data_IF_664929731039
#
_entry.id   IF_664929731039
#
_cell.length_a   1.000
_cell.length_b   1.000
_cell.length_c   1.000
_cell.angle_alpha   90.00
_cell.angle_beta   90.00
_cell.angle_gamma   90.00
#
_symmetry.space_group_name_H-M   'P 1'
#
loop_
_entity.id
_entity.type
_entity.pdbx_description
1 polymer ?
#
# COMPACT_ATOMS: atom_id res chain seq x y z
N UNK A 1 -24.46 -18.20 -6.50
CA UNK A 1 -24.71 -17.63 -7.35
C UNK A 1 -24.04 -15.99 -6.98
N UNK A 2 -22.92 -15.57 -7.82
CA UNK A 2 -22.00 -14.59 -8.13
C UNK A 2 -22.49 -13.25 -8.12
N UNK A 3 -23.12 -12.05 -7.70
CA UNK A 3 -23.34 -11.53 -7.92
C UNK A 3 -22.91 -10.68 -8.62
N UNK A 4 -21.96 -10.38 -9.55
CA UNK A 4 -21.13 -9.33 -10.19
C UNK A 4 -22.36 -7.93 -10.17
N UNK A 5 -21.88 -7.07 -9.53
CA UNK A 5 -22.47 -5.90 -9.53
C UNK A 5 -20.89 -4.87 -10.28
N UNK A 6 -20.92 -4.95 -11.10
CA UNK A 6 -20.55 -4.01 -12.65
C UNK A 6 -20.75 -2.40 -12.01
N UNK A 7 -19.72 -2.23 -11.73
CA UNK A 7 -19.94 -0.76 -11.52
C UNK A 7 -20.68 -0.01 -13.03
N UNK A 8 -21.74 1.04 -12.65
CA UNK A 8 -22.32 1.49 -13.87
C UNK A 8 -21.12 3.30 -13.95
N UNK A 9 -21.24 3.77 -14.99
CA UNK A 9 -20.69 4.88 -15.36
C UNK A 9 -21.17 5.77 -14.60
N UNK A 10 -22.36 5.43 -14.61
CA UNK A 10 -22.90 7.26 -13.49
C UNK A 10 -22.53 7.66 -12.38
N UNK A 11 -22.01 6.14 -11.39
CA UNK A 11 -21.64 6.02 -9.99
C UNK A 11 -20.27 6.48 -9.67
N UNK A 12 -20.44 7.27 -8.72
CA UNK A 12 -18.96 7.76 -8.09
C UNK A 12 -18.12 6.39 -7.21
N UNK A 13 -16.78 7.15 -7.24
CA UNK A 13 -16.21 6.26 -6.02
C UNK A 13 -15.20 7.08 -5.21
N UNK A 14 -15.17 6.28 -4.29
CA UNK A 14 -14.82 6.92 -2.68
C UNK A 14 -13.55 6.78 -2.84
N UNK A 15 -12.41 7.58 -2.45
CA UNK A 15 -11.49 7.48 -1.63
C UNK A 15 -11.11 7.49 -0.68
N UNK A 16 -11.03 7.38 0.45
CA UNK A 16 -10.81 7.21 1.53
C UNK A 16 -9.16 7.38 1.94
N UNK A 17 -8.25 8.12 2.81
CA UNK A 17 -7.32 8.21 2.63
C UNK A 17 -6.36 9.39 0.90
N UNK A 18 -7.10 9.88 0.50
CA UNK A 18 -7.19 10.28 -0.37
C UNK A 18 -5.88 11.21 -0.91
N UNK A 19 -5.62 11.83 0.54
CA UNK A 19 -4.50 12.83 0.64
C UNK A 19 -3.53 12.20 1.15
N UNK A 20 -2.98 11.08 1.08
CA UNK A 20 -2.23 9.99 1.46
C UNK A 20 -1.47 9.47 0.17
N UNK A 21 0.26 8.92 0.16
CA UNK A 21 1.03 8.46 -0.92
C UNK A 21 0.02 7.94 -1.94
N UNK A 22 -0.19 6.73 -1.96
CA UNK A 22 -1.26 6.17 -2.68
C UNK A 22 -2.66 6.89 -3.35
N UNK A 23 -3.30 7.28 -2.13
CA UNK A 23 -3.96 7.64 -2.67
C UNK A 23 -4.26 8.91 -3.48
N UNK A 24 -2.84 10.12 -3.57
CA UNK A 24 -2.89 10.92 -4.14
C UNK A 24 -2.67 10.58 -5.94
N UNK A 25 -2.01 9.32 -6.11
CA UNK A 25 -1.67 9.09 -7.40
C UNK A 25 -3.05 8.05 -7.67
N UNK A 26 -3.66 7.20 -6.59
CA UNK A 26 -5.22 6.83 -7.54
C UNK A 26 -6.02 7.33 -8.01
N UNK A 27 -6.16 8.52 -7.01
CA UNK A 27 -7.15 9.58 -7.33
C UNK A 27 -6.88 10.33 -8.85
N UNK A 28 -5.46 10.68 -8.93
CA UNK A 28 -5.16 11.69 -9.93
C UNK A 28 -5.48 10.44 -10.97
N UNK A 29 -5.13 9.39 -11.21
CA UNK A 29 -5.57 7.87 -12.24
C UNK A 29 -6.88 7.87 -12.94
N UNK A 30 -7.86 7.46 -11.72
CA UNK A 30 -9.56 7.75 -11.83
C UNK A 30 -9.56 9.17 -12.17
N UNK A 31 -9.22 10.41 -12.27
CA UNK A 31 -9.61 11.58 -12.65
C UNK A 31 -9.29 11.54 -14.02
N UNK A 32 -8.26 11.21 -14.30
CA UNK A 32 -7.80 11.09 -15.88
C UNK A 32 -7.93 10.10 -16.50
N UNK A 33 -9.10 8.87 -16.00
CA UNK A 33 -9.36 8.08 -16.71
C UNK A 33 -11.34 8.62 -16.88
N UNK A 34 -11.47 9.25 -16.63
CA UNK A 34 -12.67 10.00 -16.07
C UNK A 34 -13.92 9.45 -15.41
N UNK A 35 -13.55 9.04 -14.37
CA UNK A 35 -14.31 8.46 -12.99
C UNK A 35 -14.52 10.17 -12.40
N UNK A 36 -15.82 10.06 -12.07
CA UNK A 36 -16.16 10.78 -10.59
C UNK A 36 -15.94 9.62 -9.56
N UNK A 37 -14.75 10.95 -8.56
CA UNK A 37 -14.17 10.61 -7.79
C UNK A 37 -14.51 11.92 -6.52
N UNK A 38 -15.29 11.15 -5.32
CA UNK A 38 -15.01 11.58 -4.04
C UNK A 38 -13.72 11.52 -3.40
N UNK A 39 -12.84 12.75 -3.09
CA UNK A 39 -11.80 12.11 -2.06
C UNK A 39 -12.01 12.32 -0.78
N UNK A 40 -11.70 11.81 -0.12
CA UNK A 40 -12.19 11.99 1.58
C UNK A 40 -10.10 11.70 2.40
N UNK A 41 -10.46 12.62 3.03
CA UNK A 41 -8.96 12.36 3.95
C UNK A 41 -9.15 12.87 5.40
N UNK A 42 -7.97 12.91 6.30
CA UNK A 42 -8.35 13.56 8.04
C UNK A 42 -8.61 14.94 7.87
N UNK A 43 -8.80 15.55 6.91
CA UNK A 43 -9.44 16.75 6.75
C UNK A 43 -10.43 17.07 6.76
N UNK A 44 -11.34 16.12 5.93
CA UNK A 44 -12.66 15.95 5.88
C UNK A 44 -13.47 15.24 7.20
N UNK A 45 -12.59 15.14 7.65
CA UNK A 45 -13.24 13.82 9.28
C UNK A 45 -12.23 13.19 9.58
N UNK A 46 -12.52 12.67 10.45
CA UNK A 46 -11.73 11.38 11.12
C UNK A 46 -12.86 9.59 10.91
N UNK A 47 -11.89 9.06 9.95
CA UNK A 47 -12.58 8.13 9.30
C UNK A 47 -12.91 7.07 10.68
N UNK A 48 -12.44 7.22 11.57
CA UNK A 48 -13.56 6.17 12.71
C UNK A 48 -14.25 6.49 13.27
N UNK A 49 -14.90 8.12 12.82
CA UNK A 49 -16.23 8.76 13.73
C UNK A 49 -16.79 9.46 12.87
N UNK A 50 -16.22 9.61 11.67
CA UNK A 50 -17.13 10.67 10.86
C UNK A 50 -18.48 10.28 10.27
N UNK A 51 -19.30 11.00 9.83
CA UNK A 51 -20.24 10.31 9.33
C UNK A 51 -20.03 10.56 8.05
N UNK A 52 -20.12 9.11 7.48
CA UNK A 52 -19.82 9.36 5.86
C UNK A 52 -21.43 9.70 5.04
N UNK A 53 -21.55 10.55 4.78
CA UNK A 53 -22.83 11.12 3.59
C UNK A 53 -22.66 11.74 2.38
N UNK A 54 -22.46 10.25 1.75
CA UNK A 54 -21.87 10.60 0.18
C UNK A 54 -23.16 9.85 -0.51
N UNK A 55 -23.93 10.67 -1.84
CA UNK A 55 -24.78 9.90 -2.41
C UNK A 55 -24.22 9.16 -3.80
N UNK A 56 -24.87 8.19 -4.38
CA UNK A 56 -24.35 7.19 -5.77
C UNK A 56 -22.90 6.75 -5.93
N UNK A 57 -22.39 6.48 -4.36
CA UNK A 57 -20.97 5.60 -4.76
C UNK A 57 -21.49 4.15 -4.98
N UNK A 58 -20.68 3.80 -6.08
CA UNK A 58 -20.45 2.70 -6.54
C UNK A 58 -19.42 1.77 -5.92
N UNK A 59 -18.61 2.00 -5.34
CA UNK A 59 -16.89 1.43 -4.97
C UNK A 59 -16.14 2.36 -4.08
N UNK A 60 -15.51 2.02 -2.71
CA UNK A 60 -15.05 2.47 -2.02
C UNK A 60 -13.73 1.56 -2.18
N UNK A 61 -12.85 2.66 -2.39
CA UNK A 61 -11.25 2.45 -1.90
C UNK A 61 -10.64 2.94 -0.71
N UNK A 62 -10.87 1.79 0.34
CA UNK A 62 -10.37 2.24 1.77
C UNK A 62 -8.89 2.48 2.06
N UNK A 63 -8.30 3.48 1.58
CA UNK A 63 -6.71 3.52 2.25
C UNK A 63 -6.51 4.24 3.25
N UNK A 64 -7.16 4.59 3.80
CA UNK A 64 -7.10 5.66 5.19
C UNK A 64 -6.68 4.69 5.98
N UNK A 65 -5.54 4.76 6.36
CA UNK A 65 -4.72 3.77 7.78
C UNK A 65 -3.81 4.39 8.41
N UNK A 66 -3.24 4.31 9.50
CA UNK A 66 -1.91 4.57 9.77
C UNK A 66 -0.77 3.88 9.74
N UNK A 67 0.19 3.78 9.17
CA UNK A 67 1.20 2.66 8.45
C UNK A 67 2.57 2.78 9.26
N UNK A 68 2.97 3.78 9.62
CA UNK A 68 4.13 3.36 9.49
C UNK A 68 4.54 2.92 11.44
N UNK A 69 5.05 1.60 11.15
CA UNK A 69 5.47 0.24 12.10
C UNK A 69 5.73 0.74 13.17
N UNK A 70 7.09 1.55 13.64
CA UNK A 70 7.66 2.16 14.92
C UNK A 70 6.90 2.82 15.76
N UNK A 71 5.51 3.61 14.97
CA UNK A 71 4.80 4.41 15.71
C UNK A 71 3.45 3.46 16.27
N UNK A 72 3.14 2.51 15.87
CA UNK A 72 2.42 1.74 16.40
C UNK A 72 2.79 1.11 17.69
N UNK A 73 4.13 0.97 17.72
CA UNK A 73 4.21 0.40 19.11
C UNK A 73 4.08 1.86 20.42
N UNK A 74 4.37 3.09 19.81
CA UNK A 74 4.44 4.40 20.52
C UNK A 74 2.90 4.76 21.07
N UNK A 75 1.99 4.38 20.23
CA UNK A 75 0.56 5.15 20.74
C UNK A 75 -0.16 3.95 19.53
N UNK A 76 -0.24 2.57 20.26
CA UNK A 76 -1.24 1.35 19.44
C UNK A 76 -2.84 1.69 19.34
N UNK A 77 -3.18 2.36 20.14
CA UNK A 77 -4.76 2.72 20.28
C UNK A 77 -5.13 3.47 19.40
N UNK A 78 -4.18 4.50 18.71
CA UNK A 78 -4.08 5.33 17.32
C UNK A 78 -4.71 4.54 16.26
N UNK A 79 -3.85 3.20 16.08
CA UNK A 79 -4.15 2.09 15.30
C UNK A 79 -5.10 1.44 15.03
N UNK A 80 -5.52 1.27 16.03
CA UNK A 80 -6.33 0.44 16.04
C UNK A 80 -7.82 1.31 15.90
N UNK A 81 -7.84 2.55 16.15
CA UNK A 81 -8.90 3.32 15.99
C UNK A 81 -9.17 3.69 14.60
N UNK A 82 -7.81 4.07 13.73
CA UNK A 82 -7.81 4.50 12.52
C UNK A 82 -8.44 2.69 11.66
N UNK A 83 -7.67 2.00 12.61
CA UNK A 83 -7.40 1.04 10.80
C UNK A 83 -7.92 -0.37 11.42
N UNK A 84 -8.63 0.26 12.54
CA UNK A 84 -10.04 -1.22 12.47
C UNK A 84 -11.39 -0.69 12.17
N UNK A 85 -11.54 0.55 13.46
CA UNK A 85 -12.86 1.44 13.68
C UNK A 85 -13.39 2.15 12.36
N UNK A 86 -12.05 2.49 11.65
CA UNK A 86 -12.07 3.14 10.47
C UNK A 86 -12.81 2.37 9.02
N UNK A 87 -12.41 1.40 9.27
CA UNK A 87 -12.94 0.25 8.72
C UNK A 87 -13.99 -0.48 8.47
N UNK A 88 -14.41 -0.61 9.39
CA UNK A 88 -15.82 -1.17 10.40
C UNK A 88 -16.81 0.30 9.65
N UNK A 89 -16.33 1.40 9.93
CA UNK A 89 -17.53 2.59 9.81
C UNK A 89 -17.38 2.56 7.77
N UNK A 90 -16.36 2.37 7.54
CA UNK A 90 -16.41 2.34 5.86
C UNK A 90 -17.41 1.10 5.66
N UNK A 91 -17.13 -0.20 6.05
CA UNK A 91 -17.80 -1.01 5.95
C UNK A 91 -19.28 -1.15 6.10
N UNK A 92 -20.02 0.03 6.95
CA UNK A 92 -21.18 0.20 7.45
C UNK A 92 -21.72 1.27 6.66
N UNK A 93 -21.23 2.10 5.66
CA UNK A 93 -21.38 2.86 4.94
C UNK A 93 -21.47 1.85 3.04
N UNK A 94 -20.37 1.13 3.34
CA UNK A 94 -21.10 -0.14 1.67
C UNK A 94 -21.97 -0.85 1.64
N UNK A 95 -22.06 -1.02 3.60
CA UNK A 95 -23.56 -2.19 3.57
C UNK A 95 -24.82 -0.98 3.12
N UNK A 96 -24.84 0.21 3.77
CA UNK A 96 -26.06 1.48 3.11
C UNK A 96 -26.16 1.52 2.13
N UNK A 97 -25.59 1.60 1.28
CA UNK A 97 -25.25 2.61 -0.18
C UNK A 97 -25.18 1.50 -1.08
N UNK A 98 -25.11 0.26 -0.50
CA UNK A 98 -24.75 -1.39 -1.75
C UNK A 98 -23.82 -0.51 -2.52
N UNK A 99 -22.79 -0.60 -1.92
CA UNK A 99 -21.13 0.10 -2.47
C UNK A 99 -20.34 -1.31 -2.03
N UNK A 100 -19.22 -1.68 -2.99
CA UNK A 100 -18.45 -2.50 -3.54
C UNK A 100 -17.66 -1.61 -2.89
N UNK A 101 -16.12 -3.12 -1.91
CA UNK A 101 -14.92 -2.38 -1.28
C UNK A 101 -14.26 -3.18 -1.63
N UNK A 102 -12.89 -2.12 -2.32
CA UNK A 102 -11.54 -2.12 -2.21
C UNK A 102 -10.68 -2.24 -0.96
N UNK A 103 -10.56 -3.00 -0.21
CA UNK A 103 -9.80 -2.85 1.71
C UNK A 103 -8.25 -2.89 1.18
N UNK A 104 -7.23 -1.65 1.39
CA UNK A 104 -5.88 -1.84 1.27
C UNK A 104 -5.21 -2.63 2.43
N UNK A 105 -4.69 -3.85 2.88
CA UNK A 105 -4.64 -4.71 3.68
C UNK A 105 -2.81 -4.36 3.69
N UNK A 106 -1.86 -5.41 4.19
CA UNK A 106 -0.25 -5.27 4.40
C UNK A 106 0.04 -7.24 3.81
N UNK A 107 0.84 -7.31 3.31
CA UNK A 107 2.04 -8.61 3.43
C UNK A 107 1.88 -8.99 5.32
N UNK A 108 0.77 -9.16 5.73
CA UNK A 108 0.59 -9.46 7.27
C UNK A 108 1.01 -10.85 7.85
N UNK A 109 1.43 -11.81 6.88
CA UNK A 109 2.36 -13.05 7.19
C UNK A 109 3.49 -12.92 8.65
N UNK A 110 3.61 -12.74 8.62
CA UNK A 110 5.01 -12.96 9.54
C UNK A 110 6.05 -13.49 8.96
N UNK A 111 6.87 -14.48 9.55
CA UNK A 111 7.84 -15.18 9.01
C UNK A 111 7.53 -16.15 7.74
N UNK A 112 7.21 -16.34 6.67
CA UNK A 112 6.52 -17.15 5.87
C UNK A 112 7.34 -18.68 6.05
N UNK A 113 6.77 -19.43 6.14
CA UNK A 113 7.34 -21.01 5.66
C UNK A 113 7.56 -21.34 4.37
N UNK A 114 7.28 -20.53 3.27
CA UNK A 114 7.42 -20.65 2.02
C UNK A 114 7.61 -19.83 1.35
N UNK A 115 8.49 -19.24 0.14
CA UNK A 115 8.76 -18.62 -1.17
C UNK A 115 8.91 -19.22 -2.21
N UNK A 116 7.61 -18.55 -2.90
CA UNK A 116 7.15 -17.20 -2.85
C UNK A 116 5.86 -17.48 -1.72
N UNK A 117 5.30 -15.90 -0.94
CA UNK A 117 4.41 -16.21 -0.19
C UNK A 117 3.23 -16.15 -0.47
N UNK A 118 2.14 -16.94 -1.01
CA UNK A 118 0.61 -16.81 -1.42
C UNK A 118 -0.35 -16.36 -0.19
N UNK A 119 -1.32 -16.18 -1.17
CA UNK A 119 -2.47 -15.59 0.19
C UNK A 119 -2.80 -16.95 0.74
N UNK A 120 -2.90 -18.01 1.12
CA UNK A 120 -2.80 -18.97 1.64
C UNK A 120 -2.15 -19.18 2.88
N UNK A 121 -0.98 -18.40 3.02
CA UNK A 121 -0.04 -18.38 4.69
C UNK A 121 -0.54 -18.10 5.56
N UNK A 122 -0.34 -18.49 6.85
CA UNK A 122 -0.82 -17.86 7.57
C UNK A 122 -0.89 -16.50 8.41
N UNK A 123 -1.52 -16.13 8.39
CA UNK A 123 -1.21 -14.69 8.67
C UNK A 123 -0.59 -14.62 10.71
N UNK A 124 -0.17 -13.68 10.87
CA UNK A 124 0.49 -13.43 12.04
C UNK A 124 1.08 -12.05 12.23
N UNK A 125 0.61 -11.71 13.42
CA UNK A 125 0.78 -10.07 13.96
C UNK A 125 2.18 -9.99 14.55
N UNK A 126 2.98 -9.34 14.18
CA UNK A 126 4.19 -9.12 15.03
C UNK A 126 4.58 -7.42 15.55
N UNK A 127 3.22 -7.10 15.62
CA UNK A 127 3.19 -5.66 15.69
C UNK A 127 1.69 -5.03 16.08
N UNK A 128 1.28 -3.92 16.63
CA UNK A 128 0.11 -3.43 16.47
C UNK A 128 -0.44 -2.82 14.93
N UNK A 129 0.06 -2.43 14.66
CA UNK A 129 -0.11 -2.43 13.09
C UNK A 129 -0.56 -3.67 12.31
N UNK A 130 0.05 -4.83 12.31
CA UNK A 130 -0.25 -5.81 11.60
C UNK A 130 -1.32 -6.36 12.22
N UNK A 131 -1.47 -6.46 13.25
CA UNK A 131 -2.78 -7.22 14.38
C UNK A 131 -4.06 -5.96 13.30
N UNK A 132 -3.94 -4.90 13.86
CA UNK A 132 -5.04 -4.11 13.58
C UNK A 132 -5.13 -4.55 11.80
N UNK A 133 -4.48 -4.65 10.46
CA UNK A 133 -5.15 -5.25 9.20
C UNK A 133 -5.47 -6.50 9.12
N UNK A 134 -4.95 -7.56 10.19
CA UNK A 134 -5.56 -8.65 10.41
C UNK A 134 -6.99 -8.58 10.70
N UNK A 135 -7.53 -8.27 11.94
CA UNK A 135 -8.98 -7.66 12.39
C UNK A 135 -9.22 -6.68 11.27
N UNK A 136 -9.13 -5.91 10.41
CA UNK A 136 -9.81 -4.80 9.96
C UNK A 136 -10.00 -6.46 8.64
N UNK A 137 -8.94 -7.23 8.13
CA UNK A 137 -9.55 -8.11 6.96
C UNK A 137 -10.71 -8.97 7.68
N UNK A 138 -10.32 -9.49 8.62
CA UNK A 138 -11.53 -10.17 9.44
C UNK A 138 -12.99 -9.53 9.44
N UNK A 139 -12.82 -8.31 10.10
CA UNK A 139 -14.01 -7.38 9.67
C UNK A 139 -14.83 -7.49 8.22
N UNK A 140 -13.82 -7.15 7.50
CA UNK A 140 -14.11 -7.19 5.92
C UNK A 140 -14.73 -8.75 5.08
N UNK A 141 -14.51 -9.93 5.58
CA UNK A 141 -15.47 -11.13 5.58
C UNK A 141 -16.17 -11.04 6.24
N UNK A 142 -16.35 -10.86 7.57
CA UNK A 142 -17.75 -10.50 8.17
C UNK A 142 -18.06 -10.05 7.06
N UNK A 143 -18.06 -8.90 7.31
CA UNK A 143 -19.17 -8.17 6.10
C UNK A 143 -19.65 -8.65 4.63
N UNK A 144 -19.02 -9.40 4.54
CA UNK A 144 -19.08 -10.38 3.28
C UNK A 144 -19.61 -11.08 3.29
N UNK A 145 -19.96 -12.10 4.02
CA UNK A 145 -20.55 -13.13 4.71
C UNK A 145 -22.13 -12.78 5.16
N UNK A 146 -22.09 -12.05 6.27
CA UNK A 146 -23.27 -11.97 6.25
C UNK A 146 -24.20 -10.71 6.48
N UNK A 147 -23.21 -9.94 5.83
CA UNK A 147 -24.35 -8.10 4.93
C UNK A 147 -24.31 -8.64 3.67
N UNK A 148 -23.34 -9.77 2.64
CA UNK A 148 -23.16 -9.26 0.97
C UNK A 148 -22.60 -8.24 0.38
N UNK A 149 -21.94 -7.34 1.53
CA UNK A 149 -21.01 -6.33 1.06
C UNK A 149 -19.74 -6.97 0.00
N UNK A 150 -19.64 -6.77 -0.63
CA UNK A 150 -18.54 -7.00 -2.21
C UNK A 150 -17.35 -6.85 -1.63
N UNK A 151 -16.62 -7.34 -1.02
CA UNK A 151 -14.97 -6.75 -0.33
C UNK A 151 -13.70 -7.44 -0.84
N UNK A 152 -13.08 -6.98 -1.70
CA UNK A 152 -11.80 -7.42 -2.16
C UNK A 152 -10.64 -6.79 -1.33
N UNK A 153 -10.08 -7.45 -0.43
CA UNK A 153 -8.32 -7.14 -0.07
C UNK A 153 -7.58 -7.78 -0.81
N UNK A 154 -6.39 -6.16 -1.02
CA UNK A 154 -5.45 -6.43 -1.36
C UNK A 154 -4.30 -6.29 -0.27
N UNK A 155 -3.28 -7.28 -0.23
CA UNK A 155 -2.03 -7.25 0.34
C UNK A 155 -1.07 -6.77 -0.18
N UNK A 156 -0.53 -6.01 -0.13
CA UNK A 156 0.73 -5.19 -1.26
C UNK A 156 1.60 -5.43 0.00
N UNK A 157 3.04 -5.67 -1.05
CA UNK A 157 4.09 -5.88 -0.34
C UNK A 157 4.79 -4.65 -0.13
N UNK A 158 6.25 -4.69 -0.49
CA UNK A 158 7.00 -3.10 -0.42
C UNK A 158 6.49 -1.85 -1.46
N UNK A 159 5.24 -0.86 -1.13
CA UNK A 159 5.18 0.10 -1.85
C UNK A 159 6.48 1.03 -2.10
N UNK A 160 6.52 1.55 -3.15
CA UNK A 160 7.46 2.63 -3.23
C UNK A 160 7.41 3.58 -4.34
N UNK A 161 7.95 4.84 -4.49
CA UNK A 161 7.71 5.70 -5.90
C UNK A 161 7.41 7.06 -5.06
N UNK A 162 7.42 8.23 -6.14
CA UNK A 162 7.20 9.67 -5.40
C UNK A 162 6.20 9.67 -4.68
N UNK A 163 6.95 10.93 -3.61
CA UNK A 163 6.01 11.39 -2.79
C UNK A 163 5.55 10.28 -1.85
N UNK A 164 6.03 9.28 -1.54
CA UNK A 164 6.49 8.38 -0.56
C UNK A 164 6.89 8.79 0.65
N UNK A 165 6.57 9.25 2.17
CA UNK A 165 7.15 9.61 3.68
C UNK A 165 8.64 8.71 3.35
N UNK A 166 9.63 9.89 3.87
CA UNK A 166 11.14 10.00 4.16
C UNK A 166 11.41 8.93 5.32
N UNK A 167 10.41 8.36 6.10
CA UNK A 167 10.42 7.81 6.92
C UNK A 167 10.83 6.19 6.51
N UNK A 168 9.90 5.81 5.55
CA UNK A 168 10.25 4.46 4.64
C UNK A 168 11.63 4.24 3.92
N UNK A 169 11.73 3.13 3.40
CA UNK A 169 13.21 2.71 3.14
C UNK A 169 13.82 3.30 1.91
N UNK A 170 13.08 3.12 0.82
CA UNK A 170 13.58 3.62 -0.65
C UNK A 170 13.76 5.08 -0.37
N UNK A 171 12.69 5.99 0.32
CA UNK A 171 12.58 7.49 0.34
C UNK A 171 14.12 8.31 1.09
N UNK A 172 14.18 7.45 2.22
CA UNK A 172 15.09 7.62 3.08
C UNK A 172 16.42 7.32 2.49
N UNK A 173 16.96 6.09 1.90
CA UNK A 173 17.70 6.10 0.78
C UNK A 173 18.35 6.88 -0.47
N UNK A 174 16.85 7.50 -0.74
CA UNK A 174 17.21 8.42 -2.27
C UNK A 174 17.33 9.66 -1.30
N UNK A 175 16.98 10.10 0.09
CA UNK A 175 16.86 11.29 0.76
C UNK A 175 18.51 11.74 1.07
N UNK A 176 19.35 10.50 1.70
CA UNK A 176 20.73 10.28 2.34
C UNK A 176 21.33 10.49 0.43
N UNK A 177 21.15 9.84 -0.53
CA UNK A 177 22.00 10.34 -1.66
C UNK A 177 21.93 11.31 -2.35
N UNK A 178 21.01 12.46 -2.34
CA UNK A 178 20.95 13.69 -3.19
C UNK A 178 21.09 14.70 -1.89
N UNK A 179 21.67 14.66 -0.80
CA UNK A 179 21.85 15.70 0.39
C UNK A 179 23.52 15.28 0.47
N UNK A 180 23.81 17.09 -0.03
CA UNK A 180 25.35 17.56 -0.93
C UNK A 180 25.85 17.01 1.13
N UNK A 181 25.24 17.31 2.18
CA UNK A 181 25.92 17.29 3.57
C UNK A 181 26.86 16.29 3.98
N UNK A 182 25.80 14.87 3.46
CA UNK A 182 26.05 13.76 3.99
C UNK A 182 27.04 13.25 2.83
N UNK A 183 27.85 12.82 3.43
CA UNK A 183 28.90 11.76 2.52
C UNK A 183 28.66 10.15 2.50
N UNK A 184 27.55 9.64 2.94
CA UNK A 184 27.63 8.40 2.96
C UNK A 184 25.97 8.27 3.07
N UNK A 185 25.57 6.76 2.68
CA UNK A 185 24.09 6.16 2.89
C UNK A 185 24.26 5.69 3.88
N UNK A 186 23.39 5.47 5.06
CA UNK A 186 23.86 4.77 6.24
C UNK A 186 22.43 3.86 6.46
N UNK A 187 22.49 2.81 6.80
CA UNK A 187 21.43 1.74 7.06
C UNK A 187 21.31 0.95 7.94
N UNK A 188 20.65 0.73 8.55
CA UNK A 188 20.56 -0.83 9.82
C UNK A 188 21.38 -1.68 9.16
N UNK A 189 21.06 -2.59 7.99
CA UNK A 189 21.44 -3.81 7.77
C UNK A 189 21.33 -4.00 5.77
N UNK A 190 22.54 -4.52 4.99
CA UNK A 190 22.20 -4.54 3.55
C UNK A 190 21.97 -6.16 3.34
N UNK A 191 21.86 -6.79 4.07
CA UNK A 191 21.01 -8.20 3.57
C UNK A 191 19.46 -8.23 3.52
N UNK A 192 18.37 -7.62 4.56
CA UNK A 192 17.25 -8.46 4.20
C UNK A 192 16.78 -7.56 2.71
N UNK A 193 16.14 -8.94 2.51
CA UNK A 193 15.88 -8.52 1.16
C UNK A 193 13.93 -8.61 0.97
N UNK A 194 13.33 -7.64 -0.07
CA UNK A 194 12.12 -7.43 0.11
C UNK A 194 11.34 -7.21 -1.35
N UNK A 195 10.43 -7.48 -1.70
CA UNK A 195 9.50 -7.70 -2.97
C UNK A 195 9.46 -6.06 -3.12
N UNK A 196 9.60 -4.92 -3.79
CA UNK A 196 9.13 -3.70 -4.20
C UNK A 196 8.13 -3.66 -5.22
N UNK A 197 7.01 -3.02 -5.30
CA UNK A 197 6.09 -2.66 -5.83
C UNK A 197 5.92 -1.39 -5.92
N UNK A 198 6.17 -1.01 -7.64
CA UNK A 198 6.05 0.55 -7.76
C UNK A 198 4.56 1.16 -7.60
N UNK A 199 4.41 2.09 -7.31
CA UNK A 199 3.21 2.73 -7.32
C UNK A 199 2.03 2.63 -8.36
N UNK A 200 2.65 2.82 -9.37
CA UNK A 200 1.72 3.13 -10.52
C UNK A 200 1.53 1.67 -11.23
N UNK A 201 2.14 0.70 -10.52
CA UNK A 201 1.69 -0.70 -10.93
C UNK A 201 0.44 -1.18 -10.15
N UNK A 202 0.81 -0.92 -8.49
CA UNK A 202 -0.16 -1.15 -7.58
C UNK A 202 -1.46 -0.33 -7.84
N UNK A 203 -1.82 1.17 -8.86
CA UNK A 203 -2.95 1.64 -8.46
C UNK A 203 -3.44 1.20 -10.01
N UNK A 204 -2.85 0.38 -10.85
CA UNK A 204 -3.17 -0.41 -12.19
C UNK A 204 -3.95 -1.51 -11.56
N UNK A 205 -3.91 -2.24 -10.53
CA UNK A 205 -4.22 -3.17 -9.70
C UNK A 205 -5.36 -2.93 -9.30
N UNK A 206 -5.10 -1.93 -8.22
CA UNK A 206 -6.50 -1.26 -7.46
C UNK A 206 -7.75 -0.63 -8.52
N UNK A 207 -7.65 0.37 -9.81
CA UNK A 207 -8.42 0.29 -10.33
C UNK A 207 -8.97 -0.73 -11.47
N UNK A 208 -8.20 -1.61 -11.51
CA UNK A 208 -9.17 -2.94 -11.41
C UNK A 208 -9.95 -3.61 -10.80
N UNK A 209 -9.53 -3.63 -9.75
CA UNK A 209 -10.26 -3.99 -8.65
C UNK A 209 -11.82 -3.58 -8.17
N UNK A 210 -12.18 -2.47 -8.83
CA UNK A 210 -13.55 -1.82 -8.73
C UNK A 210 -13.85 -2.00 -10.20
N UNK A 211 -13.85 -2.70 -11.10
CA UNK A 211 -14.71 -3.12 -12.08
C UNK A 211 -14.64 -4.34 -11.88
N UNK A 212 -13.86 -5.15 -11.02
CA UNK A 212 -14.05 -6.96 -10.98
C UNK A 212 -13.95 -7.27 -9.43
N UNK A 213 -14.94 -6.32 -9.05
CA UNK A 213 -14.81 -6.87 -7.66
C UNK A 213 -15.67 -7.99 -7.31
N UNK A 214 -14.84 -9.45 -7.23
CA UNK A 214 -15.86 -10.65 -7.18
C UNK A 214 -15.69 -11.25 -5.68
N UNK A 215 -14.80 -9.99 -4.31
CA UNK A 215 -14.49 -10.82 -2.99
C UNK A 215 -13.04 -11.60 -3.09
N UNK A 216 -12.63 -11.65 -1.78
CA UNK A 216 -11.53 -12.30 -1.93
C UNK A 216 -10.17 -11.65 -1.52
N UNK A 217 -9.06 -12.41 -1.10
CA UNK A 217 -7.15 -12.17 -0.92
C UNK A 217 -7.05 -11.89 -1.99
N UNK A 218 -6.29 -10.91 -2.15
CA UNK A 218 -5.11 -11.04 -3.35
C UNK A 218 -3.56 -10.51 -2.89
N UNK A 219 -2.81 -10.94 -3.09
CA UNK A 219 -1.48 -10.15 -2.96
C UNK A 219 -1.56 -9.21 -4.33
N UNK A 220 -0.67 -7.77 -4.03
CA UNK A 220 -0.14 -7.18 -4.95
C UNK A 220 1.54 -6.94 -4.20
N UNK A 221 2.48 -7.71 -5.08
CA UNK A 221 3.92 -7.32 -5.51
C UNK A 221 4.50 -7.53 -6.95
N UNK A 222 5.86 -7.73 -6.91
CA UNK A 222 6.42 -7.29 -8.07
C UNK A 222 6.80 -9.11 -8.38
N UNK A 223 6.87 -9.70 -7.18
CA UNK A 223 6.96 -11.47 -7.66
C UNK A 223 8.33 -11.90 -7.40
N UNK A 224 9.36 -10.71 -6.82
CA UNK A 224 10.37 -10.90 -6.52
C UNK A 224 11.12 -10.13 -5.58
N UNK A 225 12.06 -10.26 -5.23
CA UNK A 225 12.93 -9.92 -4.02
C UNK A 225 14.10 -9.08 -4.33
N UNK A 226 14.62 -7.89 -3.58
CA UNK A 226 15.19 -7.40 -4.15
C UNK A 226 15.85 -6.64 -2.82
N UNK A 227 17.86 -7.03 -2.52
CA UNK A 227 18.35 -7.10 -1.18
C UNK A 227 18.40 -5.04 -0.59
N UNK A 228 18.39 -4.68 0.12
CA UNK A 228 18.94 -3.45 0.72
C UNK A 228 19.89 -3.30 -0.38
N UNK A 229 21.01 -3.49 -0.26
CA UNK A 229 22.57 -3.45 -0.72
C UNK A 229 21.79 -3.20 -2.10
N UNK A 230 21.34 -3.85 -3.18
CA UNK A 230 21.09 -4.15 -4.39
C UNK A 230 20.32 -2.66 -4.46
N UNK A 231 19.17 -2.27 -3.80
CA UNK A 231 18.24 -0.53 -3.50
C UNK A 231 19.74 0.50 -3.60
N UNK A 232 20.69 -0.07 -3.11
CA UNK A 232 21.66 1.12 -2.67
C UNK A 232 22.57 0.93 -4.19
N UNK A 233 23.05 0.17 -4.58
CA UNK A 233 24.01 -0.18 -5.74
C UNK A 233 22.92 0.63 -6.84
N UNK A 234 21.73 0.18 -7.32
CA UNK A 234 21.03 1.02 -8.41
C UNK A 234 20.97 2.53 -8.33
N UNK A 235 20.70 2.99 -6.44
CA UNK A 235 20.77 4.53 -6.11
C UNK A 235 22.33 5.03 -6.35
N UNK A 236 23.07 4.18 -5.83
CA UNK A 236 24.40 4.96 -6.45
C UNK A 236 24.78 5.18 -8.18
N UNK A 237 24.10 4.58 -8.83
CA UNK A 237 24.24 4.46 -10.46
C UNK A 237 23.82 5.88 -10.99
N UNK A 238 22.86 6.13 -10.25
CA UNK A 238 22.05 6.99 -10.62
C UNK A 238 22.97 8.75 -10.40
N UNK A 239 23.43 8.59 -9.46
CA UNK A 239 24.36 9.78 -8.98
C UNK A 239 25.65 10.04 -9.58
N UNK A 240 26.11 11.53 -9.78
CA UNK A 240 27.52 11.89 -10.38
C UNK A 240 28.75 11.59 -10.08
N UNK A 241 28.34 11.14 -8.65
CA UNK A 241 29.41 10.12 -7.77
C UNK A 241 28.51 9.85 -6.62
N UNK A 242 28.75 8.08 -6.56
CA UNK A 242 28.72 7.34 -5.70
C UNK A 242 29.15 7.49 -4.41
N UNK A 243 28.27 7.33 -3.84
CA UNK A 243 28.47 7.67 -1.64
C UNK A 243 28.70 6.42 -1.67
N UNK A 244 29.85 6.45 -0.18
CA UNK A 244 30.08 5.64 0.97
C UNK A 244 28.48 4.86 1.11
N UNK A 245 28.64 3.23 1.96
CA UNK A 245 27.60 3.09 2.14
C UNK A 245 27.83 2.15 3.82
N UNK A 246 26.98 3.01 4.74
CA UNK A 246 27.67 2.37 6.01
C UNK A 246 26.52 1.25 6.38
N UNK A 247 26.59 0.21 7.21
CA UNK A 247 25.89 -0.41 7.61
C UNK A 247 26.00 -0.47 9.04
N UNK A 248 25.12 -0.33 10.17
CA UNK A 248 24.96 -0.33 11.69
C UNK A 248 25.08 -1.19 12.32
N UNK A 249 24.82 -2.79 11.28
CA UNK A 249 24.43 -4.22 12.07
C UNK A 249 23.19 -4.46 12.88
N UNK A 250 22.87 -3.28 13.02
CA UNK A 250 21.51 -3.10 14.10
C UNK A 250 20.47 -3.83 13.46
N UNK A 251 20.15 -5.55 13.67
CA UNK A 251 18.84 -6.38 13.52
C UNK A 251 18.05 -6.14 13.95
N UNK A 252 16.82 -6.43 13.33
CA UNK A 252 15.53 -6.33 14.53
C UNK A 252 15.27 -7.59 14.97
N UNK A 253 14.84 -7.79 15.91
CA UNK A 253 14.60 -8.91 16.57
C UNK A 253 13.65 -9.88 16.15
N UNK A 254 12.71 -9.25 14.98
CA UNK A 254 11.80 -10.48 14.02
C UNK A 254 12.46 -9.70 12.56
N UNK A 255 12.94 -9.47 11.92
CA UNK A 255 13.37 -9.80 11.02
C UNK A 255 12.96 -10.85 9.62
N UNK A 256 12.48 -10.69 8.89
CA UNK A 256 12.44 -11.35 7.75
C UNK A 256 13.73 -10.84 6.56
N UNK A 257 14.36 -12.31 6.51
CA UNK A 257 15.63 -11.91 5.50
C UNK A 257 15.09 -11.71 4.28
N UNK A 258 14.13 -12.51 3.52
CA UNK A 258 13.38 -12.62 1.93
C UNK A 258 12.46 -13.12 2.21
N UNK A 259 11.43 -11.89 1.64
CA UNK A 259 10.28 -11.95 1.39
C UNK A 259 9.62 -11.29 0.05
N UNK A 260 8.74 -12.39 -0.72
CA UNK A 260 8.11 -12.05 -1.87
C UNK A 260 7.15 -12.25 -2.15
N UNK A 261 6.25 -11.93 -2.89
CA UNK A 261 4.66 -12.49 -3.23
C UNK A 261 4.48 -13.55 -4.28
N UNK A 262 3.81 -14.64 -4.15
CA UNK A 262 2.66 -15.27 -5.29
C UNK A 262 2.09 -14.51 -5.13
N UNK A 263 2.03 -13.98 -7.03
CA UNK A 263 0.89 -13.13 -7.69
C UNK A 263 0.11 -14.09 -8.64
N UNK A 264 0.23 -15.08 -8.59
CA UNK A 264 -0.36 -15.92 -9.65
C UNK A 264 -1.64 -15.66 -8.99
N UNK A 265 -2.46 -15.84 -8.53
CA UNK A 265 -3.98 -15.51 -7.79
C UNK A 265 -4.29 -14.25 -8.79
N UNK A 266 -3.64 -12.58 -8.11
CA UNK A 266 -3.44 -11.20 -8.50
C UNK A 266 -3.89 -11.50 -10.50
N UNK A 267 -2.97 -12.46 -10.85
CA UNK A 267 -3.21 -12.45 -12.41
C UNK A 267 -3.81 -13.23 -13.07
N UNK A 268 -4.44 -13.77 -12.35
CA UNK A 268 -5.39 -14.96 -13.25
C UNK A 268 -6.64 -13.86 -13.10
N UNK A 269 -7.07 -13.26 -11.73
CA UNK A 269 -8.13 -13.04 -11.37
C UNK A 269 -8.16 -11.60 -11.82
N UNK A 270 -7.70 -10.82 -12.36
CA UNK A 270 -7.21 -9.25 -12.67
C UNK A 270 -6.31 -9.10 -14.57
N UNK A 271 -6.10 -10.25 -15.03
CA UNK A 271 -5.01 -9.93 -15.93
C UNK A 271 -4.41 -8.49 -15.33
N UNK A 272 -4.01 -8.89 -14.59
CA UNK A 272 -2.90 -7.88 -14.52
C UNK A 272 -1.15 -8.57 -13.64
N UNK A 273 -0.08 -8.10 -14.46
CA UNK A 273 1.14 -7.79 -13.80
C UNK A 273 1.75 -6.80 -13.60
N UNK A 274 2.81 -6.50 -12.49
CA UNK A 274 3.60 -5.39 -12.73
C UNK A 274 4.52 -5.28 -14.03
N UNK A 275 4.81 -4.02 -14.42
CA UNK A 275 5.21 -3.82 -15.46
C UNK A 275 6.17 -2.79 -15.33
N UNK A 276 6.61 -2.29 -14.29
CA UNK A 276 8.00 -1.07 -13.77
C UNK A 276 8.86 -1.82 -13.43
N UNK A 277 9.88 -2.12 -14.15
CA UNK A 277 11.29 -3.00 -13.68
C UNK A 277 11.42 -1.98 -12.16
N UNK A 278 12.76 -2.89 -11.25
CA UNK A 278 12.81 -2.01 -9.86
C UNK A 278 13.54 -1.13 -10.39
N UNK A 279 14.51 -0.83 -11.04
CA UNK A 279 15.45 0.05 -11.45
C UNK A 279 15.12 1.23 -12.23
N UNK A 280 13.73 0.97 -12.86
CA UNK A 280 12.98 2.31 -13.41
C UNK A 280 12.65 2.92 -12.45
N UNK A 281 11.63 1.68 -11.72
CA UNK A 281 11.01 2.89 -10.68
C UNK A 281 11.60 3.55 -10.14
N UNK A 282 13.10 2.85 -9.54
CA UNK A 282 13.90 3.59 -8.78
C UNK A 282 14.14 5.01 -9.27
N UNK A 283 14.63 5.31 -10.48
CA UNK A 283 14.76 6.19 -11.11
C UNK A 283 13.81 7.20 -11.12
N UNK A 284 12.36 6.46 -11.45
CA UNK A 284 11.48 7.78 -11.79
C UNK A 284 11.03 8.13 -10.39
N UNK A 285 11.31 7.62 -9.21
CA UNK A 285 11.62 8.45 -7.61
C UNK A 285 12.40 8.85 -7.52
N UNK A 286 13.39 8.90 -7.92
CA UNK A 286 14.68 10.24 -7.77
C UNK A 286 14.77 11.01 -8.51
N UNK A 287 14.33 11.60 -9.90
CA UNK A 287 13.68 12.61 -10.31
C UNK A 287 12.73 12.87 -9.87
N UNK A 288 11.50 12.35 -9.40
CA UNK A 288 10.53 12.61 -8.64
C UNK A 288 11.15 13.52 -7.14
N UNK A 289 11.99 13.21 -7.18
CA UNK A 289 12.70 14.15 -5.43
C UNK A 289 13.06 14.98 -6.44
N UNK A 290 13.96 14.68 -7.13
CA UNK A 290 15.25 16.41 -7.36
C UNK A 290 14.21 17.35 -7.64
N UNK A 291 13.11 17.22 -8.59
CA UNK A 291 11.75 18.30 -9.36
C UNK A 291 11.47 18.49 -7.80
N UNK A 292 10.87 17.77 -6.70
CA UNK A 292 10.51 18.60 -5.79
C UNK A 292 11.51 19.61 -4.77
N UNK A 293 12.90 19.34 -4.83
CA UNK A 293 13.78 20.25 -4.69
C UNK A 293 14.37 21.31 -4.91
N UNK A 294 14.44 21.09 -6.50
CA UNK A 294 14.37 22.12 -7.50
C UNK A 294 12.92 23.13 -7.02
N UNK A 295 12.19 23.04 -6.60
CA UNK A 295 10.58 24.15 -6.77
C UNK A 295 10.65 24.13 -5.30
N UNK A 296 11.77 24.16 -4.45
CA UNK A 296 11.49 24.60 -3.07
C UNK A 296 13.09 25.76 -3.02
N UNK A 297 13.81 25.37 -3.50
CA UNK A 297 15.17 26.30 -3.53
C UNK A 297 14.60 27.79 -4.43
#
# INVERSE_FOLDING_TARGET
MIFSLRMTPSKCILVTGASGFIGTHLTSALIAKGHRVVPHSSRSGDIASCELNFEDVGHVFHLAARTFVPDSWKNPLSYYRVNLLGTVNVLEFCRVHHASLTLMSSYVYGRPTRLPVSEDEPLRAFNPYSHTKILAEEAGRYYQEQFRVPVTIIRPFNIYGPGQDRRFLIPKILAQAVDPELGSIVVSDLRPRRDFIFVSDLVDLLIRTAFRCQGGVFNAGSGSSFSVNQAIEIVNELLPAPKQVLAEGSMRPDEVFDVFADISRTRREFDWTPRTAFRDGLRETFDGLISQLEFRS
#
